data_IF_343493190330
#
_entry.id   IF_343493190330
#
_cell.length_a   1.000
_cell.length_b   1.000
_cell.length_c   1.000
_cell.angle_alpha   90.00
_cell.angle_beta   90.00
_cell.angle_gamma   90.00
#
_symmetry.space_group_name_H-M   'P 1'
#
loop_
_entity.id
_entity.type
_entity.pdbx_description
1 polymer ?
#
# COMPACT_ATOMS: atom_id res chain seq x y z
N UNK A 1 -18.93 9.01 8.34
CA UNK A 1 -17.61 9.55 8.41
C UNK A 1 -16.86 8.31 9.50
N UNK A 2 -15.65 8.93 10.51
CA UNK A 2 -14.75 7.81 10.70
C UNK A 2 -13.82 8.41 11.48
N UNK A 3 -12.97 8.54 12.91
CA UNK A 3 -11.96 8.79 12.86
C UNK A 3 -11.14 7.17 13.33
N UNK A 4 -10.10 7.07 13.19
CA UNK A 4 -8.61 6.11 13.66
C UNK A 4 -7.99 6.88 14.58
N UNK A 5 -7.54 6.27 15.90
CA UNK A 5 -6.59 7.00 16.59
C UNK A 5 -5.74 5.57 16.75
N UNK A 6 -4.26 5.83 16.40
CA UNK A 6 -3.37 5.02 16.81
C UNK A 6 -2.49 5.47 18.13
N UNK A 7 -2.16 4.53 18.71
CA UNK A 7 -0.71 4.51 19.91
C UNK A 7 -0.01 3.64 19.43
N UNK A 8 1.10 3.55 19.10
CA UNK A 8 2.44 2.77 18.93
C UNK A 8 3.47 2.84 19.63
N UNK A 9 3.54 1.55 20.40
CA UNK A 9 4.87 1.21 20.81
C UNK A 9 5.97 0.90 20.27
N UNK A 10 7.28 1.29 20.38
CA UNK A 10 8.19 0.89 18.89
C UNK A 10 9.49 0.51 20.14
N UNK A 11 9.28 -0.73 20.57
CA UNK A 11 10.40 -1.17 21.39
C UNK A 11 11.39 -1.88 20.43
N UNK A 12 12.56 -1.27 19.95
CA UNK A 12 12.94 -1.06 18.98
C UNK A 12 14.34 -2.49 19.48
N UNK A 13 14.57 -3.26 18.89
CA UNK A 13 15.58 -4.68 18.33
C UNK A 13 17.05 -3.61 18.06
N UNK A 14 17.15 -2.05 18.72
CA UNK A 14 18.27 -1.88 19.42
C UNK A 14 19.43 -3.22 20.40
N UNK A 15 20.72 -3.72 19.63
CA UNK A 15 21.65 -4.91 20.44
C UNK A 15 22.09 -3.95 21.44
N UNK A 16 22.85 -2.32 21.81
CA UNK A 16 23.21 -1.77 22.46
C UNK A 16 21.62 -0.81 23.42
N UNK A 17 21.62 -0.63 24.52
CA UNK A 17 21.01 -0.29 25.66
C UNK A 17 21.30 1.24 25.50
N UNK A 18 22.56 2.14 25.32
CA UNK A 18 22.98 3.11 25.22
C UNK A 18 22.31 4.34 24.30
N UNK A 19 21.53 3.12 23.07
CA UNK A 19 20.84 4.04 22.26
C UNK A 19 19.39 4.30 21.66
N UNK A 20 18.49 4.06 23.34
CA UNK A 20 17.44 4.34 23.47
C UNK A 20 17.14 5.51 23.11
N UNK A 21 18.01 6.88 23.39
CA UNK A 21 17.56 7.98 23.68
C UNK A 21 17.14 9.20 22.81
N UNK A 22 17.70 8.40 20.96
CA UNK A 22 18.27 9.59 19.97
C UNK A 22 17.85 9.08 18.51
N UNK A 23 17.13 8.30 18.27
CA UNK A 23 16.51 7.26 17.19
C UNK A 23 14.61 7.73 17.22
N UNK A 24 14.71 7.86 16.24
CA UNK A 24 12.92 8.20 15.98
C UNK A 24 11.94 6.60 16.25
N UNK A 25 12.18 5.93 16.90
CA UNK A 25 11.69 5.25 17.67
C UNK A 25 10.81 5.54 18.79
N UNK A 26 10.43 6.57 18.78
CA UNK A 26 9.59 7.66 20.11
C UNK A 26 7.75 6.66 19.70
N UNK A 27 7.51 6.44 20.43
CA UNK A 27 6.26 6.29 21.24
C UNK A 27 5.38 6.88 20.08
N UNK A 28 4.44 6.52 19.00
CA UNK A 28 3.55 7.74 18.35
C UNK A 28 2.30 7.76 18.56
N UNK A 29 1.77 8.71 19.30
CA UNK A 29 0.19 9.01 19.23
C UNK A 29 -0.51 9.59 17.65
N UNK A 30 -1.43 8.77 16.79
CA UNK A 30 -1.78 9.64 15.75
C UNK A 30 -2.95 9.41 15.29
N UNK A 31 -3.17 10.83 14.80
CA UNK A 31 -5.16 10.18 14.14
C UNK A 31 -4.55 9.91 12.79
N UNK A 32 -4.91 8.11 12.38
CA UNK A 32 -4.32 7.95 11.31
C UNK A 32 -5.56 8.17 10.28
N UNK A 33 -6.47 8.19 10.42
CA UNK A 33 -8.10 8.79 9.43
C UNK A 33 -9.05 9.38 10.25
N UNK A 34 -8.97 10.63 9.51
CA UNK A 34 -10.26 11.12 10.18
C UNK A 34 -10.83 11.39 8.45
N UNK A 35 -11.95 10.68 8.46
CA UNK A 35 -12.48 10.91 7.14
C UNK A 35 -13.96 10.95 7.46
N UNK A 36 -15.08 12.19 6.54
CA UNK A 36 -16.05 12.36 6.24
C UNK A 36 -16.64 12.33 5.04
N UNK A 37 -17.22 11.89 4.62
CA UNK A 37 -17.82 12.29 3.21
C UNK A 37 -19.51 12.01 3.10
N UNK A 38 -20.10 11.92 1.94
CA UNK A 38 -21.66 11.68 1.28
C UNK A 38 -21.24 10.90 -0.01
N UNK A 39 -22.22 9.52 0.49
CA UNK A 39 -23.01 8.99 -0.86
C UNK A 39 -24.27 8.83 -0.68
N UNK A 40 -24.63 8.42 -1.93
CA UNK A 40 -26.28 8.34 -2.30
C UNK A 40 -26.08 7.68 -3.73
N UNK A 41 -27.73 7.78 -3.90
CA UNK A 41 -28.22 7.40 -5.22
C UNK A 41 -28.86 8.77 -5.94
N UNK A 42 -28.67 8.80 -7.20
CA UNK A 42 -29.36 9.43 -7.93
C UNK A 42 -30.16 8.57 -8.87
N UNK A 43 -31.54 8.72 -8.53
CA UNK A 43 -32.26 7.75 -9.75
C UNK A 43 -32.08 6.68 -9.15
N UNK A 44 -32.39 5.72 -10.04
CA UNK A 44 -32.00 4.22 -9.68
C UNK A 44 -30.70 3.72 -9.92
N UNK A 45 -30.36 4.30 -10.97
CA UNK A 45 -29.27 3.92 -11.51
C UNK A 45 -27.67 4.52 -11.22
N UNK A 46 -28.19 5.43 -10.83
CA UNK A 46 -26.39 6.41 -10.63
C UNK A 46 -25.85 6.31 -8.77
N UNK A 47 -25.49 5.95 -8.58
CA UNK A 47 -24.50 6.10 -7.26
C UNK A 47 -22.91 7.04 -6.99
N UNK A 48 -23.02 7.87 -5.74
CA UNK A 48 -21.86 8.32 -5.59
C UNK A 48 -21.72 8.52 -4.48
N UNK A 49 -20.08 8.69 -4.67
CA UNK A 49 -19.50 8.90 -3.40
C UNK A 49 -18.42 9.99 -3.24
N UNK A 50 -18.53 11.12 -2.25
CA UNK A 50 -16.99 11.98 -2.11
C UNK A 50 -16.96 11.57 -0.87
N UNK A 51 -15.49 11.17 -0.40
CA UNK A 51 -14.99 11.45 0.86
C UNK A 51 -13.54 12.04 0.81
N UNK A 52 -14.01 13.09 1.96
CA UNK A 52 -12.70 13.86 2.35
C UNK A 52 -11.97 13.15 3.47
N UNK A 53 -10.08 13.49 3.53
CA UNK A 53 -9.80 13.29 4.80
C UNK A 53 -8.94 14.50 5.71
N UNK A 54 -9.36 14.60 6.49
CA UNK A 54 -8.81 15.70 7.27
C UNK A 54 -7.08 15.45 7.60
N UNK A 55 -6.57 14.35 8.17
CA UNK A 55 -5.19 13.75 7.91
C UNK A 55 -4.27 13.61 6.91
N UNK A 56 -2.74 14.40 6.81
CA UNK A 56 -2.09 14.22 6.03
C UNK A 56 -2.25 15.84 5.10
N UNK A 57 -1.39 16.20 3.77
CA UNK A 57 -1.17 16.94 3.17
C UNK A 57 -2.40 17.53 2.83
N UNK A 58 -2.40 18.88 3.03
CA UNK A 58 -3.39 19.90 2.69
C UNK A 58 -4.00 19.58 1.08
N UNK A 59 -3.15 19.13 -0.14
CA UNK A 59 -2.73 19.07 -1.38
C UNK A 59 -3.69 17.68 -1.70
N UNK A 60 -3.88 16.92 -0.95
CA UNK A 60 -4.56 15.90 -0.91
C UNK A 60 -6.22 15.30 -0.20
N UNK A 61 -7.01 16.49 0.51
CA UNK A 61 -7.93 16.12 0.66
C UNK A 61 -9.44 15.08 0.26
N UNK A 62 -9.26 15.04 -0.73
CA UNK A 62 -10.23 14.51 -2.04
C UNK A 62 -9.04 13.01 -1.60
N UNK A 63 -10.22 12.33 -0.55
CA UNK A 63 -9.63 10.45 -0.85
C UNK A 63 -10.43 9.74 -1.68
N UNK A 64 -11.73 9.73 -2.19
CA UNK A 64 -12.80 9.30 -2.52
C UNK A 64 -13.81 10.13 -3.27
N UNK A 65 -13.46 10.69 -4.52
CA UNK A 65 -14.77 11.38 -5.14
C UNK A 65 -15.12 10.02 -6.69
N UNK A 66 -16.43 9.73 -6.95
CA UNK A 66 -16.59 8.74 -8.15
C UNK A 66 -18.10 9.06 -8.42
N UNK A 67 -18.67 8.85 -9.80
CA UNK A 67 -19.93 8.44 -9.75
C UNK A 67 -19.89 7.25 -10.66
N UNK A 68 -21.17 6.33 -10.54
CA UNK A 68 -21.24 4.71 -10.87
C UNK A 68 -22.74 4.63 -11.63
N UNK A 69 -22.74 4.25 -12.70
CA UNK A 69 -23.81 4.37 -13.29
C UNK A 69 -24.24 2.79 -13.59
N UNK A 70 -25.24 2.52 -13.05
CA UNK A 70 -25.48 0.51 -13.22
C UNK A 70 -26.39 0.46 -14.04
N UNK A 71 -25.85 -0.12 -15.39
CA UNK A 71 -26.49 -0.96 -16.41
C UNK A 71 -27.76 -1.84 -15.85
N UNK A 72 -27.09 -2.96 -15.06
CA UNK A 72 -27.28 -4.06 -14.18
C UNK A 72 -26.47 -4.20 -13.46
N UNK A 73 -26.38 -5.70 -12.63
CA UNK A 73 -25.57 -6.23 -11.93
C UNK A 73 -24.40 -6.39 -12.75
N UNK A 74 -24.35 -6.98 -13.10
CA UNK A 74 -23.30 -7.43 -14.13
C UNK A 74 -22.58 -6.37 -15.16
N UNK A 75 -23.04 -5.51 -15.24
CA UNK A 75 -22.50 -4.52 -15.85
C UNK A 75 -22.43 -2.74 -15.69
N UNK A 76 -21.67 -2.49 -15.05
CA UNK A 76 -21.76 -0.92 -14.26
C UNK A 76 -20.20 -0.26 -14.91
N UNK A 77 -20.29 0.96 -14.77
CA UNK A 77 -19.74 1.91 -15.49
C UNK A 77 -19.41 3.35 -14.19
N UNK A 78 -18.05 3.30 -13.64
CA UNK A 78 -17.68 4.03 -12.55
C UNK A 78 -16.36 4.56 -13.37
N UNK A 79 -16.74 6.43 -12.91
CA UNK A 79 -15.56 7.61 -13.83
C UNK A 79 -15.18 8.14 -12.16
N UNK A 80 -14.45 8.66 -11.91
CA UNK A 80 -13.62 9.25 -10.71
C UNK A 80 -12.45 8.87 -10.05
N UNK A 81 -12.44 9.48 -8.79
CA UNK A 81 -11.09 8.70 -7.66
C UNK A 81 -11.68 7.63 -6.84
N UNK A 82 -11.28 6.30 -6.98
CA UNK A 82 -12.12 4.90 -6.57
C UNK A 82 -10.71 4.17 -6.77
N UNK A 83 -10.87 2.80 -5.49
CA UNK A 83 -10.00 1.81 -5.82
C UNK A 83 -9.36 1.04 -6.77
N UNK A 84 -8.73 1.23 -7.45
CA UNK A 84 -8.36 0.36 -8.50
C UNK A 84 -8.80 -1.09 -8.54
N UNK A 85 -9.33 -1.97 -9.62
CA UNK A 85 -9.72 -3.34 -8.92
C UNK A 85 -8.48 -4.33 -9.34
N UNK A 86 -7.85 -4.28 -8.12
CA UNK A 86 -6.93 -5.32 -7.88
C UNK A 86 -6.57 -5.37 -6.12
N UNK A 87 -6.29 -6.90 -5.94
CA UNK A 87 -6.18 -7.15 -4.89
C UNK A 87 -7.14 -6.96 -3.48
N UNK A 88 -7.82 -8.18 -3.11
CA UNK A 88 -8.73 -8.60 -2.17
C UNK A 88 -8.13 -7.83 -0.98
N UNK A 89 -7.03 -7.62 -0.18
CA UNK A 89 -6.69 -6.81 0.84
C UNK A 89 -6.88 -5.22 0.52
N UNK A 90 -6.15 -4.83 -0.67
CA UNK A 90 -6.41 -2.85 -1.02
C UNK A 90 -8.41 -3.37 -1.01
N UNK A 91 -9.21 -4.04 -1.72
CA UNK A 91 -10.55 -3.73 -2.13
C UNK A 91 -11.56 -3.93 -0.73
N UNK A 92 -10.57 -4.89 0.59
CA UNK A 92 -11.12 -4.22 1.67
C UNK A 92 -10.88 -3.00 2.33
N UNK A 93 -12.16 -2.67 3.10
CA UNK A 93 -12.47 -1.38 3.01
C UNK A 93 -11.21 -1.10 4.48
N UNK A 94 -10.27 -0.44 4.57
CA UNK A 94 -9.15 0.09 5.78
C UNK A 94 -10.70 0.33 7.39
N UNK A 95 -11.84 0.45 6.87
CA UNK A 95 -12.90 -0.10 8.54
C UNK A 95 -12.55 -1.86 8.68
N UNK A 96 -12.20 -2.25 7.74
CA UNK A 96 -12.65 -3.64 8.42
C UNK A 96 -11.91 -4.57 8.13
N UNK A 97 -10.19 -4.16 7.69
CA UNK A 97 -9.37 -4.83 7.91
C UNK A 97 -9.09 -5.48 8.99
N UNK A 98 -8.51 -6.75 8.95
CA UNK A 98 -8.18 -7.60 10.27
C UNK A 98 -6.69 -7.08 11.08
N UNK A 99 -6.31 -6.35 10.39
CA UNK A 99 -4.77 -6.04 11.11
C UNK A 99 -4.79 -5.02 10.68
N UNK A 100 -3.97 -3.59 12.01
CA UNK A 100 -4.06 -2.24 12.05
C UNK A 100 -3.22 -1.75 10.69
N UNK A 101 -2.41 -2.54 9.95
CA UNK A 101 -1.71 -1.89 8.53
C UNK A 101 -1.79 -2.96 7.72
N UNK A 102 -2.03 -2.76 6.54
CA UNK A 102 -1.74 -3.77 5.55
C UNK A 102 -0.41 -4.57 5.53
N UNK A 103 -0.44 -5.78 4.30
CA UNK A 103 0.70 -6.34 3.81
C UNK A 103 1.61 -5.80 3.26
N UNK A 104 3.09 -6.36 3.07
CA UNK A 104 4.05 -5.68 1.99
C UNK A 104 3.46 -5.44 0.74
N UNK A 105 2.52 -6.49 0.37
CA UNK A 105 2.61 -6.32 -1.18
C UNK A 105 1.14 -5.54 -1.28
N UNK A 106 0.77 -4.56 -0.54
CA UNK A 106 -0.25 -3.66 -0.42
C UNK A 106 0.24 -2.56 -0.83
N UNK A 107 1.99 -2.40 -0.59
CA UNK A 107 3.02 -1.08 -0.92
C UNK A 107 2.53 -0.73 -2.23
N UNK A 108 2.69 -2.13 -3.28
CA UNK A 108 3.04 -1.86 -4.32
C UNK A 108 1.22 -1.83 -5.37
N UNK A 109 0.34 -1.88 -4.79
CA UNK A 109 -1.10 -1.97 -5.26
C UNK A 109 -1.41 -0.75 -5.69
N UNK A 110 -2.01 -0.02 -6.73
CA UNK A 110 -2.16 1.06 -7.40
C UNK A 110 -3.23 1.60 -6.24
N UNK A 111 -3.88 1.38 -5.62
CA UNK A 111 -4.88 1.84 -4.56
C UNK A 111 -6.05 2.90 -5.06
N UNK A 112 -5.77 3.75 -4.85
CA UNK A 112 -7.48 4.44 -4.94
C UNK A 112 -6.79 6.04 -5.97
N UNK A 113 -7.21 5.89 -7.06
CA UNK A 113 -6.84 6.80 -8.52
C UNK A 113 -7.56 7.29 -9.09
N UNK A 114 -7.59 8.30 -10.08
CA UNK A 114 -8.45 8.92 -10.86
C UNK A 114 -8.29 7.83 -12.20
N UNK A 115 -9.60 7.51 -12.67
CA UNK A 115 -9.90 6.62 -13.50
C UNK A 115 -11.41 6.56 -14.34
N UNK A 116 -11.11 5.56 -15.11
CA UNK A 116 -12.53 4.91 -15.64
C UNK A 116 -12.65 3.22 -15.09
N UNK A 117 -13.56 2.61 -14.96
CA UNK A 117 -14.11 1.43 -14.99
C UNK A 117 -15.01 1.04 -15.38
N UNK A 118 -14.79 0.06 -15.59
CA UNK A 118 -15.83 -1.22 -16.32
C UNK A 118 -16.03 -2.12 -15.14
N UNK A 119 -17.14 -2.84 -14.52
CA UNK A 119 -17.06 -3.85 -13.10
C UNK A 119 -18.54 -4.24 -13.54
N UNK A 120 -18.86 -5.55 -12.11
CA UNK A 120 -20.04 -5.91 -12.28
C UNK A 120 -19.53 -7.39 -11.75
N UNK A 121 -20.97 -7.96 -11.42
CA UNK A 121 -21.04 -9.72 -11.28
C UNK A 121 -21.80 -10.07 -12.21
N UNK A 122 -20.82 -10.81 -13.24
CA UNK A 122 -21.30 -11.34 -14.50
C UNK A 122 -21.81 -12.59 -14.19
N UNK A 123 -21.44 -13.19 -13.49
CA UNK A 123 -22.98 -14.40 -12.69
C UNK A 123 -22.41 -14.38 -11.02
N UNK A 124 -23.86 -14.79 -10.36
CA UNK A 124 -23.35 -15.24 -9.01
C UNK A 124 -22.00 -15.79 -8.87
N UNK A 125 -21.57 -15.17 -7.61
CA UNK A 125 -20.07 -15.02 -7.25
C UNK A 125 -19.19 -14.95 -8.17
N UNK A 126 -19.22 -14.51 -9.40
CA UNK A 126 -18.27 -14.24 -10.29
C UNK A 126 -18.11 -12.41 -10.85
N UNK A 127 -16.93 -11.88 -10.10
CA UNK A 127 -17.04 -10.66 -9.94
C UNK A 127 -15.82 -10.28 -11.21
N UNK A 128 -15.58 -9.19 -11.82
CA UNK A 128 -14.89 -9.02 -12.70
C UNK A 128 -14.49 -6.93 -12.73
N UNK A 129 -13.81 -6.56 -13.03
CA UNK A 129 -13.86 -4.48 -13.57
C UNK A 129 -11.92 -4.67 -13.82
N UNK A 130 -12.31 -4.04 -14.83
CA UNK A 130 -11.37 -3.30 -15.79
C UNK A 130 -10.93 -1.87 -15.86
N UNK A 131 -9.75 -1.27 -15.47
CA UNK A 131 -10.20 0.16 -15.44
C UNK A 131 -8.93 0.50 -16.24
N UNK A 132 -8.81 1.61 -16.31
CA UNK A 132 -8.30 2.65 -17.27
C UNK A 132 -7.62 3.88 -15.89
N UNK A 133 -6.53 4.18 -15.84
CA UNK A 133 -6.31 5.06 -14.65
C UNK A 133 -5.19 6.38 -14.45
N UNK A 134 -4.58 7.27 -13.94
CA UNK A 134 -3.85 8.28 -13.80
C UNK A 134 -2.48 7.68 -12.75
N UNK A 135 -1.89 7.07 -12.73
CA UNK A 135 -0.39 6.99 -11.70
C UNK A 135 0.38 7.25 -11.66
N UNK A 136 1.45 7.85 -10.56
CA UNK A 136 2.69 8.20 -10.56
C UNK A 136 3.67 7.48 -9.42
N UNK A 137 3.18 6.31 -9.58
CA UNK A 137 3.22 5.41 -8.46
C UNK A 137 4.06 5.63 -6.92
N UNK A 138 3.16 6.65 -7.05
CA UNK A 138 3.22 7.65 -5.64
C UNK A 138 2.19 7.92 -4.88
N UNK A 139 2.16 8.07 -3.53
CA UNK A 139 0.68 8.86 -3.16
C UNK A 139 0.16 10.11 -3.71
N UNK A 140 1.18 10.62 -4.01
CA UNK A 140 0.64 12.09 -4.67
C UNK A 140 -0.27 11.74 -6.14
N UNK A 141 -1.94 12.31 -5.96
CA UNK A 141 -2.18 11.57 -6.73
C UNK A 141 -2.33 13.15 -8.40
N UNK A 142 -1.83 13.95 -7.85
CA UNK A 142 -1.74 15.23 -8.50
C UNK A 142 -0.59 15.56 -9.53
N UNK A 143 0.33 14.58 -9.85
CA UNK A 143 1.39 15.18 -10.59
C UNK A 143 1.09 15.18 -12.06
N UNK A 144 1.11 16.32 -12.39
CA UNK A 144 1.84 16.28 -13.98
C UNK A 144 2.65 15.06 -14.71
N UNK A 145 3.08 14.32 -14.44
CA UNK A 145 4.06 13.65 -14.29
C UNK A 145 2.99 11.77 -14.28
N UNK A 146 1.81 12.03 -13.97
CA UNK A 146 1.21 10.35 -14.18
C UNK A 146 1.20 10.15 -15.67
N UNK A 147 1.67 8.77 -15.58
CA UNK A 147 1.07 7.98 -16.83
C UNK A 147 -0.01 7.41 -16.75
N UNK A 148 -0.22 7.17 -17.92
CA UNK A 148 -1.36 6.16 -18.18
C UNK A 148 -1.13 4.70 -17.91
N UNK A 149 -2.26 4.14 -16.85
CA UNK A 149 -2.28 2.87 -16.56
C UNK A 149 -3.51 1.83 -16.80
N UNK A 150 -3.45 0.85 -16.30
CA UNK A 150 -4.65 -0.39 -16.74
C UNK A 150 -4.63 -1.05 -15.14
N UNK A 151 -5.68 -1.59 -15.11
CA UNK A 151 -5.79 -2.60 -14.23
C UNK A 151 -7.29 -4.25 -14.44
N UNK A 152 -6.62 -4.55 -14.09
CA UNK A 152 -8.16 -6.21 -14.60
C UNK A 152 -8.01 -6.29 -13.04
N UNK A 153 -8.97 -6.99 -12.89
CA UNK A 153 -9.39 -8.48 -12.26
C UNK A 153 -10.43 -8.92 -11.95
N UNK A 154 -9.89 -10.10 -11.59
CA UNK A 154 -11.53 -11.56 -12.02
C UNK A 154 -11.54 -12.06 -10.71
N UNK A 155 -12.36 -12.34 -9.71
CA UNK A 155 -12.68 -12.20 -8.73
C UNK A 155 -13.82 -14.13 -8.44
N UNK A 156 -13.47 -14.85 -8.10
CA UNK A 156 -14.74 -15.71 -8.25
C UNK A 156 -15.01 -16.40 -6.57
N UNK A 157 -16.42 -16.39 -5.80
CA UNK A 157 -16.57 -17.45 -4.86
C UNK A 157 -17.64 -18.55 -5.23
N UNK A 158 -16.76 -19.59 -5.23
CA UNK A 158 -17.45 -21.25 -5.37
C UNK A 158 -18.38 -21.56 -4.51
N UNK A 159 -18.40 -21.14 -3.37
CA UNK A 159 -19.19 -21.82 -2.11
C UNK A 159 -20.67 -20.74 -2.49
N UNK A 160 -20.35 -19.33 -3.31
CA UNK A 160 -21.92 -18.39 -3.36
C UNK A 160 -21.95 -18.96 -4.85
N UNK A 161 -21.46 -19.55 -6.09
CA UNK A 161 -21.76 -20.46 -6.99
C UNK A 161 -22.66 -21.73 -6.78
N UNK A 162 -21.87 -22.36 -5.58
CA UNK A 162 -22.01 -23.94 -5.60
C UNK A 162 -23.37 -23.76 -4.64
N UNK A 163 -23.71 -22.87 -4.31
CA UNK A 163 -24.78 -22.96 -2.99
C UNK A 163 -24.40 -23.38 -1.71
N UNK A 164 -23.21 -23.25 -1.08
CA UNK A 164 -22.55 -23.51 0.03
C UNK A 164 -22.73 -22.95 1.06
N UNK A 165 -23.61 -23.15 2.15
CA UNK A 165 -23.80 -22.35 3.07
C UNK A 165 -22.74 -22.16 3.99
N UNK A 166 -22.71 -20.53 4.31
CA UNK A 166 -21.77 -20.47 5.93
C UNK A 166 -20.31 -20.56 5.26
N UNK A 167 -20.26 -20.41 3.88
CA UNK A 167 -18.33 -20.65 3.67
C UNK A 167 -18.28 -19.85 2.35
N UNK A 168 -17.06 -19.38 2.42
CA UNK A 168 -16.30 -18.65 1.09
C UNK A 168 -14.87 -19.45 0.45
N UNK A 169 -15.51 -19.35 -0.43
CA UNK A 169 -14.09 -20.15 -1.43
C UNK A 169 -14.00 -19.39 -2.29
N UNK A 170 -13.17 -18.26 -2.03
CA UNK A 170 -12.44 -17.14 -2.68
C UNK A 170 -11.56 -17.62 -3.67
N UNK A 171 -11.56 -16.86 -5.26
CA UNK A 171 -10.05 -17.16 -5.82
C UNK A 171 -10.26 -15.70 -7.04
N UNK A 172 -9.14 -15.21 -6.93
CA UNK A 172 -9.18 -13.72 -7.36
C UNK A 172 -7.35 -13.90 -8.54
N UNK A 173 -7.91 -13.23 -9.70
CA UNK A 173 -6.40 -13.14 -10.00
C UNK A 173 -6.24 -11.42 -10.79
N UNK A 174 -5.11 -10.63 -10.39
CA UNK A 174 -5.15 -9.17 -10.77
C UNK A 174 -3.97 -9.14 -11.59
N UNK A 175 -4.10 -8.23 -12.58
CA UNK A 175 -2.95 -7.73 -13.68
C UNK A 175 -2.95 -5.84 -13.07
N UNK A 176 -2.15 -5.59 -12.99
CA UNK A 176 -2.01 -3.66 -13.44
C UNK A 176 -0.66 -3.79 -14.45
N UNK A 177 -0.54 -2.80 -15.44
CA UNK A 177 0.36 -2.21 -15.87
C UNK A 177 0.60 -0.88 -16.39
N UNK A 178 1.31 -0.05 -16.38
CA UNK A 178 1.49 1.47 -16.87
C UNK A 178 2.83 1.85 -16.34
N UNK A 179 3.08 3.10 -16.78
CA UNK A 179 4.24 4.12 -16.68
C UNK A 179 3.94 5.48 -15.82
N UNK A 180 5.02 5.89 -15.62
CA UNK A 180 5.00 6.85 -14.67
C UNK A 180 6.44 7.75 -15.21
N UNK A 181 6.65 9.10 -14.60
CA UNK A 181 7.98 9.60 -15.54
C UNK A 181 7.74 10.38 -13.29
N UNK A 182 9.10 10.47 -13.64
CA UNK A 182 9.69 10.80 -12.28
C UNK A 182 11.04 12.03 -12.64
N UNK A 183 11.20 13.18 -12.14
CA UNK A 183 12.59 14.44 -12.03
C UNK A 183 12.84 13.94 -10.76
N UNK A 184 14.54 13.48 -11.06
CA UNK A 184 16.06 13.37 -10.12
C UNK A 184 15.58 14.49 -9.33
N UNK A 185 15.35 14.19 -7.71
CA UNK A 185 15.14 15.56 -6.98
C UNK A 185 16.91 15.58 -6.38
N UNK A 186 17.60 16.39 -6.42
CA UNK A 186 18.77 17.02 -5.71
C UNK A 186 18.31 16.88 -4.15
N UNK A 187 20.02 16.10 -3.68
CA UNK A 187 19.95 15.40 -2.23
C UNK A 187 21.23 16.37 -2.05
N UNK A 188 21.38 17.00 -1.32
CA UNK A 188 22.70 17.48 -0.81
C UNK A 188 22.97 18.71 -0.56
N UNK A 189 23.97 18.87 0.15
CA UNK A 189 24.06 20.74 1.29
C UNK A 189 24.38 21.72 -0.43
N UNK A 190 23.73 22.41 -0.80
CA UNK A 190 23.80 23.84 -1.26
C UNK A 190 24.92 24.35 -1.47
N UNK A 191 25.73 24.40 -0.71
CA UNK A 191 27.08 25.38 -0.49
C UNK A 191 28.41 24.24 -1.81
N UNK A 192 27.84 23.28 -1.86
CA UNK A 192 28.92 22.52 -2.94
C UNK A 192 28.47 21.47 -3.94
N UNK A 193 28.06 22.59 -5.25
CA UNK A 193 27.46 21.70 -6.47
C UNK A 193 28.01 20.61 -6.76
N UNK A 194 29.03 20.67 -6.39
CA UNK A 194 30.36 19.39 -6.90
C UNK A 194 29.44 18.10 -6.25
N UNK A 195 29.04 18.20 -5.16
CA UNK A 195 28.40 16.77 -4.71
C UNK A 195 26.88 16.37 -4.36
N UNK A 196 26.26 17.09 -4.83
CA UNK A 196 24.53 17.14 -5.19
C UNK A 196 24.67 15.77 -5.98
N UNK A 197 23.94 14.79 -5.49
CA UNK A 197 23.34 13.43 -6.03
C UNK A 197 21.91 13.45 -5.98
N UNK A 198 21.78 13.30 -7.53
CA UNK A 198 20.67 13.14 -8.42
C UNK A 198 19.76 12.26 -7.95
N UNK A 199 19.06 11.87 -7.57
CA UNK A 199 18.55 10.16 -7.59
C UNK A 199 17.46 9.98 -7.89
N UNK A 200 16.51 9.13 -8.64
CA UNK A 200 14.51 8.80 -8.56
C UNK A 200 15.14 7.74 -7.83
N UNK A 201 13.65 7.74 -6.87
CA UNK A 201 13.50 6.77 -6.50
C UNK A 201 12.27 6.11 -7.43
N UNK A 202 13.28 4.44 -7.74
CA UNK A 202 11.85 3.28 -8.38
C UNK A 202 10.78 3.38 -7.73
N UNK A 203 11.19 2.51 -6.34
CA UNK A 203 10.70 1.64 -5.04
C UNK A 203 11.19 2.36 -3.60
N UNK A 204 10.21 2.04 -2.79
CA UNK A 204 10.67 2.28 -1.59
C UNK A 204 9.68 1.36 -0.82
N UNK A 205 10.12 0.32 -0.20
CA UNK A 205 8.99 -0.34 1.00
C UNK A 205 9.20 0.32 2.60
N UNK A 206 8.44 0.75 3.06
CA UNK A 206 8.88 0.88 4.90
C UNK A 206 8.17 -0.88 5.52
N UNK A 207 8.56 -0.68 6.66
CA UNK A 207 8.10 -1.45 7.72
C UNK A 207 6.68 -1.72 7.83
N UNK A 208 6.23 -3.37 7.55
CA UNK A 208 4.80 -3.40 7.53
C UNK A 208 4.24 -2.66 8.71
N UNK A 209 4.34 -2.25 10.24
CA UNK A 209 4.47 -2.04 10.58
C UNK A 209 4.31 -0.09 11.18
N UNK A 210 4.75 0.31 10.21
CA UNK A 210 5.25 2.05 9.62
C UNK A 210 6.32 1.81 10.98
N UNK A 211 6.98 1.08 11.74
CA UNK A 211 8.47 1.52 12.75
C UNK A 211 9.43 2.42 11.47
N UNK A 212 9.75 1.96 10.50
CA UNK A 212 10.98 2.62 9.56
C UNK A 212 10.39 2.74 8.29
N UNK A 213 10.70 4.23 7.97
CA UNK A 213 9.78 4.37 7.04
C UNK A 213 10.54 3.83 5.63
N UNK A 214 11.74 3.19 5.89
CA UNK A 214 12.61 2.88 4.20
C UNK A 214 13.31 1.84 4.93
N UNK A 215 12.79 0.35 4.91
CA UNK A 215 13.30 -0.84 4.65
C UNK A 215 14.20 -1.19 3.71
N UNK A 216 13.55 -1.15 2.38
CA UNK A 216 14.12 -1.50 0.95
C UNK A 216 14.05 0.15 -0.06
N UNK A 217 14.94 0.44 -0.64
CA UNK A 217 15.16 1.62 -2.00
C UNK A 217 15.74 1.08 -2.73
N UNK A 218 15.36 1.11 -3.98
CA UNK A 218 15.66 1.20 -5.16
C UNK A 218 16.05 2.27 -5.83
N UNK A 219 16.89 3.24 -6.29
CA UNK A 219 17.17 4.32 -7.10
C UNK A 219 18.02 4.73 -8.55
N UNK A 220 17.46 5.06 -9.21
CA UNK A 220 18.18 5.35 -10.29
C UNK A 220 18.53 6.66 -10.20
N UNK A 221 20.02 7.03 -10.77
CA UNK A 221 20.61 7.78 -10.99
C UNK A 221 22.37 8.17 -10.65
N UNK A 222 22.66 8.94 -10.97
CA UNK A 222 24.22 9.11 -10.61
C UNK A 222 24.75 9.86 -10.16
N UNK A 223 26.26 10.25 -9.79
CA UNK A 223 26.31 11.56 -8.71
C UNK A 223 26.40 12.78 -9.89
N UNK A 224 26.08 12.66 -11.03
CA UNK A 224 25.78 13.85 -12.03
C UNK A 224 24.78 14.37 -12.55
N UNK A 225 23.41 13.44 -12.46
CA UNK A 225 22.07 13.34 -13.27
C UNK A 225 21.63 15.25 -12.87
N UNK A 226 21.91 16.24 -13.62
CA UNK A 226 21.22 16.97 -13.50
C UNK A 226 21.69 18.38 -12.46
N UNK A 227 23.85 18.10 -12.82
CA UNK A 227 24.42 19.68 -12.70
C UNK A 227 23.89 21.02 -13.46
N UNK A 228 23.71 21.81 -12.36
CA UNK A 228 22.80 23.19 -12.91
C UNK A 228 24.19 23.95 -13.29
N UNK A 229 25.14 23.31 -14.01
CA UNK A 229 26.34 24.01 -14.80
C UNK A 229 26.30 23.90 -16.33
N UNK A 230 25.35 23.76 -16.44
CA UNK A 230 24.68 23.53 -18.01
C UNK A 230 23.39 23.64 -18.21
N UNK A 231 23.05 25.24 -18.00
CA UNK A 231 22.01 25.46 -18.24
C UNK A 231 20.41 24.68 -17.80
N UNK A 232 20.25 25.20 -16.58
CA UNK A 232 19.07 23.90 -16.72
C UNK A 232 18.18 23.56 -17.47
N UNK A 233 18.61 22.90 -18.66
CA UNK A 233 17.66 21.58 -19.01
C UNK A 233 16.99 21.09 -17.90
N UNK A 234 16.18 21.39 -17.76
CA UNK A 234 15.22 20.56 -16.54
C UNK A 234 14.45 19.30 -16.79
N UNK A 235 15.23 18.50 -17.69
CA UNK A 235 14.04 17.48 -18.44
C UNK A 235 14.97 15.73 -18.23
N UNK A 236 15.66 15.81 -17.87
CA UNK A 236 16.14 14.39 -17.73
C UNK A 236 14.87 13.84 -16.38
N UNK A 237 13.80 13.30 -17.35
CA UNK A 237 12.76 12.60 -16.76
C UNK A 237 13.17 11.27 -17.21
N UNK A 238 13.21 10.53 -16.06
CA UNK A 238 13.37 9.00 -15.83
C UNK A 238 11.93 8.16 -15.76
N UNK A 239 11.90 7.52 -17.24
CA UNK A 239 10.34 6.78 -17.21
C UNK A 239 10.46 5.33 -16.39
N UNK A 240 9.08 5.56 -15.93
CA UNK A 240 9.35 3.83 -15.05
C UNK A 240 8.05 3.23 -14.97
N UNK A 241 8.67 1.97 -15.73
CA UNK A 241 7.44 1.10 -16.21
C UNK A 241 7.24 0.42 -15.18
N UNK A 242 6.05 -0.49 -14.87
CA UNK A 242 5.88 -1.27 -13.93
C UNK A 242 4.47 -1.98 -14.27
N UNK A 243 4.83 -2.92 -13.88
CA UNK A 243 4.40 -4.29 -14.18
C UNK A 243 3.77 -5.58 -12.65
N UNK A 244 2.18 -5.32 -12.58
CA UNK A 244 1.99 -6.61 -11.37
C UNK A 244 0.80 -7.38 -11.49
N UNK A 245 1.32 -8.55 -11.38
CA UNK A 245 0.40 -9.53 -11.11
C UNK A 245 -0.23 -9.86 -9.61
N UNK A 246 -1.01 -10.07 -9.12
CA UNK A 246 -1.46 -10.77 -7.93
C UNK A 246 -2.20 -12.01 -8.16
N UNK A 247 -2.46 -13.09 -6.76
CA UNK A 247 -2.85 -14.15 -6.87
C UNK A 247 -3.96 -13.72 -5.85
N UNK A 248 -4.75 -14.29 -5.55
CA UNK A 248 -5.93 -14.25 -4.20
C UNK A 248 -6.61 -15.62 -3.94
N UNK A 249 -6.36 -15.66 -2.82
CA UNK A 249 -7.28 -16.99 -2.13
C UNK A 249 -7.58 -16.80 -0.44
N UNK A 250 -8.84 -16.98 -0.73
CA UNK A 250 -9.27 -17.20 0.87
C UNK A 250 -10.54 -17.85 0.84
N UNK A 251 -10.14 -18.68 2.14
CA UNK A 251 -11.26 -19.85 2.42
C UNK A 251 -12.13 -19.29 3.79
N UNK A 252 -13.30 -19.30 4.46
CA UNK A 252 -13.88 -18.72 5.37
C UNK A 252 -15.50 -19.71 5.09
N UNK A 253 -15.16 -20.70 6.72
CA UNK A 253 -16.44 -21.38 6.86
C UNK A 253 -16.99 -20.86 8.45
N UNK A 254 -17.74 -20.50 9.12
CA UNK A 254 -18.37 -20.21 10.45
C UNK A 254 -17.63 -19.23 10.72
N UNK A 255 -16.71 -19.11 11.68
CA UNK A 255 -15.76 -18.55 12.22
C UNK A 255 -14.28 -18.14 11.82
N UNK A 256 -14.22 -19.10 11.43
CA UNK A 256 -12.83 -19.20 10.65
C UNK A 256 -12.71 -18.55 9.29
N UNK A 257 -11.26 -18.20 9.17
CA UNK A 257 -11.08 -17.44 7.63
C UNK A 257 -9.43 -17.37 7.55
N UNK A 258 -9.10 -18.16 6.47
CA UNK A 258 -7.49 -18.02 6.11
C UNK A 258 -7.92 -17.30 4.87
N UNK A 259 -6.75 -16.30 4.57
CA UNK A 259 -6.71 -15.50 3.46
C UNK A 259 -4.65 -15.34 3.44
N UNK A 260 -5.44 -15.29 1.51
CA UNK A 260 -3.50 -15.08 1.39
C UNK A 260 -3.64 -14.45 0.06
N UNK A 261 -2.51 -13.67 -0.48
CA UNK A 261 -2.33 -13.11 -1.46
C UNK A 261 -0.33 -13.18 -1.85
N UNK A 262 0.00 -13.14 -2.99
CA UNK A 262 0.96 -13.40 -3.94
C UNK A 262 1.22 -12.19 -4.73
N UNK A 263 2.40 -11.60 -4.58
CA UNK A 263 2.73 -10.49 -5.62
C UNK A 263 3.56 -10.66 -6.13
N UNK A 264 3.47 -9.85 -7.70
CA UNK A 264 4.85 -9.94 -8.28
C UNK A 264 5.04 -8.83 -9.16
N UNK A 265 5.87 -7.97 -8.72
CA UNK A 265 5.93 -6.61 -9.29
C UNK A 265 7.27 -6.68 -9.97
N UNK A 266 7.58 -6.28 -11.11
CA UNK A 266 8.70 -5.67 -12.01
C UNK A 266 8.53 -4.45 -11.98
N UNK A 267 9.55 -3.43 -12.10
CA UNK A 267 9.40 -2.46 -12.41
C UNK A 267 10.86 -2.38 -13.46
N UNK A 268 10.69 -1.39 -14.70
CA UNK A 268 12.24 -1.07 -15.65
C UNK A 268 12.34 0.12 -15.38
N UNK A 269 12.92 0.96 -15.16
CA UNK A 269 13.36 2.50 -14.91
C UNK A 269 14.23 2.29 -16.26
N UNK A 270 14.27 3.23 -16.93
CA UNK A 270 15.15 3.96 -17.84
C UNK A 270 15.25 5.31 -18.07
N UNK A 271 16.58 5.57 -18.13
CA UNK A 271 16.65 7.43 -18.20
C UNK A 271 18.11 7.73 -19.01
N UNK A 272 18.24 9.14 -19.37
CA UNK A 272 19.43 9.57 -20.43
C UNK A 272 20.82 9.56 -19.30
N UNK A 273 21.89 9.16 -19.18
CA UNK A 273 22.80 9.39 -18.49
C UNK A 273 23.77 10.28 -19.23
N UNK A 274 24.26 10.93 -19.18
CA UNK A 274 25.04 11.99 -19.62
C UNK A 274 26.48 11.83 -18.76
N UNK A 275 27.20 10.82 -19.26
CA UNK A 275 28.67 10.95 -18.85
C UNK A 275 29.47 12.33 -18.65
N UNK A 276 29.71 12.88 -17.52
CA UNK A 276 30.42 13.83 -17.98
C UNK A 276 31.90 13.93 -17.58
N UNK A 277 32.81 13.98 -18.68
CA UNK A 277 34.37 14.02 -18.27
C UNK A 277 34.85 15.63 -17.96
N UNK A 278 35.43 15.43 -16.70
CA UNK A 278 35.76 16.95 -16.43
C UNK A 278 37.33 16.49 -16.80
N UNK A 279 37.73 17.27 -18.26
CA UNK A 279 38.78 17.35 -18.48
C UNK A 279 38.83 19.21 -19.04
N UNK A 280 39.41 19.86 -18.44
CA UNK A 280 39.53 21.08 -18.56
C UNK A 280 40.56 21.84 -19.94
N UNK A 281 40.27 22.18 -21.27
CA UNK A 281 39.21 22.54 -21.34
C UNK A 281 37.72 21.61 -22.00
N UNK A 282 36.24 21.77 -21.35
CA UNK A 282 35.17 20.84 -21.90
C UNK A 282 34.64 21.11 -23.80
N UNK A 283 35.53 20.33 -24.28
CA UNK A 283 35.41 19.88 -25.64
C UNK A 283 34.34 18.66 -26.09
N UNK A 284 34.08 17.67 -25.23
CA UNK A 284 33.74 16.54 -25.53
C UNK A 284 32.54 16.49 -24.96
N UNK A 285 30.94 16.31 -25.23
CA UNK A 285 29.76 15.79 -25.13
C UNK A 285 30.14 14.41 -25.30
N UNK A 286 30.00 13.48 -23.97
CA UNK A 286 30.22 12.09 -24.41
C UNK A 286 29.26 11.35 -25.09
N UNK A 287 28.64 10.40 -25.51
CA UNK A 287 27.14 10.18 -25.99
C UNK A 287 26.36 9.94 -24.79
N UNK A 288 25.77 10.05 -25.20
CA UNK A 288 24.29 9.82 -24.33
C UNK A 288 24.00 8.04 -24.27
N UNK A 289 23.94 8.14 -22.85
CA UNK A 289 24.04 6.24 -22.87
C UNK A 289 22.93 6.29 -22.24
N UNK A 290 22.01 4.99 -22.16
CA UNK A 290 20.46 5.44 -21.60
C UNK A 290 20.97 4.10 -20.57
N UNK A 291 20.92 4.22 -19.93
CA UNK A 291 20.67 3.54 -18.02
C UNK A 291 19.62 2.69 -17.58
N UNK A 292 19.67 1.49 -17.76
CA UNK A 292 18.65 0.92 -17.94
C UNK A 292 18.55 0.24 -16.21
N UNK A 293 17.89 -0.09 -15.58
CA UNK A 293 17.73 -0.38 -13.85
C UNK A 293 16.31 -1.30 -14.08
N UNK A 294 16.29 -2.37 -14.12
CA UNK A 294 15.15 -3.56 -13.70
C UNK A 294 15.17 -3.79 -11.57
N UNK A 295 14.33 -3.69 -11.47
CA UNK A 295 14.12 -3.96 -9.82
C UNK A 295 12.27 -5.15 -9.79
N UNK A 296 12.59 -6.25 -9.65
CA UNK A 296 11.73 -6.77 -8.98
C UNK A 296 11.56 -7.31 -7.38
N UNK A 297 10.22 -7.08 -7.13
CA UNK A 297 9.69 -7.39 -5.92
C UNK A 297 8.66 -8.40 -5.65
N UNK A 298 8.87 -9.70 -5.60
CA UNK A 298 8.01 -10.65 -4.37
C UNK A 298 7.37 -9.96 -3.79
N UNK A 299 6.03 -10.05 -3.31
CA UNK A 299 5.51 -10.26 -2.13
C UNK A 299 4.39 -10.96 -1.75
N UNK A 300 4.86 -11.82 -0.56
CA UNK A 300 3.33 -12.47 -0.10
C UNK A 300 3.22 -12.25 1.12
N UNK A 301 1.64 -12.39 1.54
CA UNK A 301 0.96 -12.91 3.08
C UNK A 301 0.08 -14.14 3.38
N UNK A 302 0.15 -14.65 4.25
CA UNK A 302 -0.47 -15.69 4.90
C UNK A 302 -1.05 -15.15 6.31
N UNK A 303 -2.65 -15.25 6.50
CA UNK A 303 -4.04 -14.79 7.22
C UNK A 303 -4.50 -15.76 7.75
N UNK A 304 -4.67 -16.17 9.15
CA UNK A 304 -5.76 -16.62 9.80
C UNK A 304 -6.25 -16.03 10.85
N UNK A 305 -7.57 -15.99 11.01
CA UNK A 305 -8.14 -15.34 11.41
C UNK A 305 -9.82 -16.40 12.27
N UNK A 306 -10.01 -15.77 13.31
CA UNK A 306 -10.85 -16.77 13.77
C UNK A 306 -11.82 -15.71 15.37
N UNK A 307 -13.33 -15.92 14.99
CA UNK A 307 -14.27 -15.02 15.57
C UNK A 307 -14.43 -16.17 16.60
N UNK A 308 -13.90 -15.80 18.19
CA UNK A 308 -13.98 -15.92 18.87
C UNK A 308 -15.32 -16.45 19.90
N UNK A 309 -16.20 -15.27 19.22
CA UNK A 309 -17.69 -14.94 19.71
C UNK A 309 -18.82 -15.80 18.65
N UNK A 310 -18.15 -16.57 17.55
CA UNK A 310 -18.83 -17.16 16.67
C UNK A 310 -19.84 -16.73 15.80
N UNK A 311 -19.24 -15.09 14.91
CA UNK A 311 -19.54 -14.80 14.18
C UNK A 311 -19.24 -15.05 13.12
N UNK A 312 -19.80 -15.03 12.27
CA UNK A 312 -20.08 -15.98 10.37
C UNK A 312 -18.80 -15.21 9.32
N UNK A 313 -17.79 -15.04 8.69
CA UNK A 313 -17.20 -14.78 7.72
C UNK A 313 -18.13 -14.69 6.58
N UNK A 314 -18.90 -15.54 6.43
CA UNK A 314 -19.72 -15.67 5.01
C UNK A 314 -20.12 -13.77 4.82
N UNK A 315 -21.02 -14.08 6.08
CA UNK A 315 -21.64 -12.85 6.52
C UNK A 315 -21.28 -11.78 5.92
N UNK A 316 -19.87 -11.31 6.24
CA UNK A 316 -18.83 -10.37 6.04
C UNK A 316 -18.29 -10.33 4.10
N UNK A 317 -18.73 -11.22 3.31
CA UNK A 317 -17.99 -11.26 2.66
C UNK A 317 -19.28 -10.79 0.94
N UNK A 318 -18.74 -10.08 0.23
CA UNK A 318 -20.00 -9.66 -1.12
C UNK A 318 -18.82 -8.79 -1.59
N UNK A 319 -19.65 -9.35 -2.86
CA UNK A 319 -18.43 -8.65 -4.15
C UNK A 319 -17.43 -8.23 -4.26
N UNK A 320 -16.32 -9.69 -4.32
CA UNK A 320 -15.22 -9.99 -4.05
C UNK A 320 -14.63 -9.71 -3.26
N UNK A 321 -14.94 -9.19 -2.46
CA UNK A 321 -14.41 -8.36 -0.76
C UNK A 321 -14.78 -9.11 0.41
N UNK A 322 -14.00 -8.96 1.25
CA UNK A 322 -14.51 -8.78 2.77
C UNK A 322 -14.72 -7.66 3.26
N UNK A 323 -16.31 -7.27 4.12
CA UNK A 323 -16.73 -6.18 4.77
C UNK A 323 -15.96 -6.62 6.06
N UNK A 324 -17.13 -5.83 7.59
CA UNK A 324 -16.88 -5.81 8.77
C UNK A 324 -17.68 -7.04 9.31
N UNK A 325 -17.23 -7.44 10.25
CA UNK A 325 -18.10 -8.55 10.97
C UNK A 325 -18.89 -7.62 11.80
N UNK A 326 -19.90 -8.23 12.01
CA UNK A 326 -21.19 -7.24 12.81
C UNK A 326 -21.35 -8.27 14.23
N UNK A 327 -21.09 -7.62 15.12
CA UNK A 327 -21.29 -8.62 16.46
C UNK A 327 -22.79 -8.94 16.84
N UNK A 328 -22.96 -10.18 16.70
CA UNK A 328 -24.39 -10.86 17.26
C UNK A 328 -24.75 -10.26 18.56
N UNK A 329 -24.08 -9.91 19.71
CA UNK A 329 -24.09 -9.59 20.86
C UNK A 329 -23.63 -8.05 21.12
N UNK A 330 -24.23 -6.71 20.81
CA UNK A 330 -23.35 -5.50 20.89
C UNK A 330 -23.44 -5.54 22.10
N UNK A 331 -21.83 -4.82 22.70
CA UNK A 331 -21.43 -4.65 23.67
C UNK A 331 -22.01 -2.95 24.11
N UNK A 332 -21.96 -2.05 23.13
CA UNK A 332 -22.61 -0.67 23.56
C UNK A 332 -23.83 -0.54 22.96
N UNK A 333 -24.85 0.36 23.18
CA UNK A 333 -26.12 1.26 22.77
C UNK A 333 -25.29 1.53 20.84
N UNK A 334 -25.58 0.80 19.80
CA UNK A 334 -25.39 1.49 18.90
C UNK A 334 -26.48 2.25 18.02
N UNK A 335 -26.59 3.20 17.11
CA UNK A 335 -27.00 4.43 17.08
C UNK A 335 -28.16 4.32 16.91
N UNK A 336 -29.06 3.35 16.01
CA UNK A 336 -30.27 2.85 16.19
C UNK A 336 -31.17 2.38 17.50
N UNK A 337 -30.17 3.07 18.17
CA UNK A 337 -31.12 2.57 19.81
C UNK A 337 -30.81 1.30 21.20
N UNK A 338 -30.49 0.20 19.84
CA UNK A 338 -30.54 -0.76 20.52
C UNK A 338 -29.69 -0.82 21.98
N UNK A 339 -30.23 -1.14 23.31
CA UNK A 339 -29.61 -1.69 24.20
C UNK A 339 -28.23 -3.33 23.94
N UNK A 340 -27.01 -2.50 23.94
CA UNK A 340 -26.08 -3.62 23.80
C UNK A 340 -25.75 -3.94 25.52
N UNK A 341 -26.43 -5.37 26.06
CA UNK A 341 -26.60 -6.13 26.88
C UNK A 341 -24.99 -7.53 26.28
N UNK A 342 -24.47 -7.75 25.59
CA UNK A 342 -23.29 -8.30 25.31
C UNK A 342 -21.84 -8.01 25.42
N UNK A 343 -20.93 -8.92 24.68
CA UNK A 343 -19.57 -8.48 25.05
C UNK A 343 -19.19 -7.67 23.70
N UNK A 344 -19.97 -7.51 22.82
CA UNK A 344 -19.64 -7.23 21.12
C UNK A 344 -18.81 -8.90 20.69
N UNK A 345 -18.15 -8.63 19.07
CA UNK A 345 -17.34 -9.61 18.73
C UNK A 345 -16.07 -9.40 19.12
N UNK A 346 -15.61 -10.82 19.19
CA UNK A 346 -13.91 -10.67 19.41
C UNK A 346 -13.28 -11.75 18.38
N UNK A 347 -12.06 -11.22 18.13
CA UNK A 347 -11.00 -11.74 17.26
C UNK A 347 -10.22 -12.11 17.65
N UNK A 348 -9.27 -12.82 17.36
CA UNK A 348 -7.94 -13.31 17.30
C UNK A 348 -7.01 -13.66 15.72
N UNK A 349 -6.10 -13.22 15.24
CA UNK A 349 -5.51 -13.43 13.99
C UNK A 349 -4.36 -13.70 14.50
N UNK A 350 -3.30 -14.19 13.14
CA UNK A 350 -2.20 -14.56 12.90
C UNK A 350 -2.02 -14.01 11.41
N UNK A 351 -0.95 -13.29 10.75
CA UNK A 351 -0.38 -12.90 9.92
C UNK A 351 1.11 -12.77 9.62
N UNK A 352 1.52 -14.08 8.85
CA UNK A 352 2.95 -13.60 8.23
C UNK A 352 2.91 -12.97 6.99
N UNK A 353 3.64 -11.98 6.60
CA UNK A 353 4.07 -11.25 5.36
C UNK A 353 5.45 -10.81 4.83
N UNK A 354 5.79 -11.21 3.74
CA UNK A 354 7.00 -11.47 3.49
C UNK A 354 7.46 -10.72 2.15
N UNK A 355 8.17 -9.85 2.04
CA UNK A 355 8.83 -9.43 0.72
C UNK A 355 10.46 -9.92 0.00
N UNK A 356 10.38 -10.01 -1.03
CA UNK A 356 11.76 -10.23 -1.58
C UNK A 356 12.09 -9.35 -2.81
N UNK A 357 13.33 -8.60 -2.69
CA UNK A 357 13.79 -7.77 -4.11
C UNK A 357 14.64 -7.88 -4.21
N UNK A 358 14.82 -7.94 -5.80
CA UNK A 358 16.07 -8.40 -6.32
C UNK A 358 16.22 -6.97 -7.70
N UNK A 359 17.59 -6.84 -7.86
CA UNK A 359 17.86 -5.46 -8.89
C UNK A 359 18.85 -5.96 -10.08
N UNK A 360 18.91 -5.49 -10.90
CA UNK A 360 19.91 -5.86 -11.91
C UNK A 360 20.27 -4.60 -12.93
N UNK A 361 21.33 -4.30 -12.82
CA UNK A 361 21.95 -3.16 -13.62
C UNK A 361 22.21 -3.68 -15.11
N UNK A 362 21.45 -2.92 -16.09
CA UNK A 362 22.12 -3.32 -17.67
C UNK A 362 23.45 -2.53 -17.61
N UNK A 363 23.79 -1.63 -16.71
CA UNK A 363 25.48 -0.89 -16.89
C UNK A 363 26.41 -1.13 -16.38
N UNK A 364 27.09 -2.40 -16.42
CA UNK A 364 28.15 -2.86 -15.65
C UNK A 364 29.42 -2.05 -15.82
N UNK A 365 29.35 -0.97 -16.49
CA UNK A 365 31.13 -0.34 -17.24
C UNK A 365 30.75 1.05 -16.88
N UNK A 366 30.29 1.98 -16.20
CA UNK A 366 29.87 2.99 -16.56
C UNK A 366 30.24 4.03 -14.98
N UNK A 367 30.58 3.36 -13.57
CA UNK A 367 30.00 3.85 -12.41
C UNK A 367 28.63 4.72 -12.15
N UNK A 368 27.88 4.20 -12.65
CA UNK A 368 26.63 4.38 -12.63
C UNK A 368 25.79 4.21 -10.96
N UNK A 369 25.74 5.27 -10.41
CA UNK A 369 25.22 4.75 -9.00
C UNK A 369 23.96 4.90 -8.85
N UNK A 370 23.37 3.34 -9.86
CA UNK A 370 22.28 2.84 -9.25
C UNK A 370 22.23 1.79 -8.15
N UNK A 371 21.47 2.29 -6.86
CA UNK A 371 21.81 2.10 -5.68
C UNK A 371 20.19 1.17 -4.97
N UNK A 372 21.09 -0.06 -4.41
CA UNK A 372 19.83 -0.45 -3.58
C UNK A 372 20.40 -0.32 -2.08
N UNK A 373 19.31 0.02 -1.22
CA UNK A 373 19.90 0.35 -0.19
C UNK A 373 18.72 -0.31 1.17
N UNK A 374 19.14 -0.72 1.99
CA UNK A 374 18.97 -1.51 3.22
C UNK A 374 18.32 -2.76 2.68
N UNK A 375 17.53 -3.68 3.69
CA UNK A 375 17.07 -4.98 3.07
C UNK A 375 16.53 -5.28 1.93
N UNK A 376 17.00 -5.95 0.94
CA UNK A 376 16.18 -6.62 0.08
C UNK A 376 14.95 -7.45 0.61
N UNK A 377 15.33 -8.13 1.95
CA UNK A 377 14.25 -8.68 1.84
C UNK A 377 13.83 -8.64 3.59
N UNK A 378 12.55 -8.74 4.10
CA UNK A 378 11.71 -8.35 5.02
C UNK A 378 10.69 -9.48 5.82
N UNK A 379 10.74 -10.21 6.54
CA UNK A 379 9.29 -10.93 7.35
C UNK A 379 8.66 -10.37 8.39
N UNK A 380 7.37 -10.24 8.42
CA UNK A 380 6.93 -9.65 9.48
C UNK A 380 5.70 -10.69 9.81
N UNK A 381 5.90 -11.03 11.30
CA UNK A 381 4.42 -11.85 11.44
C UNK A 381 3.46 -10.59 12.66
N UNK A 382 2.82 -10.78 12.62
CA UNK A 382 1.51 -9.60 13.27
C UNK A 382 0.77 -10.71 14.07
N UNK A 383 0.69 -10.31 15.37
CA UNK A 383 -0.71 -11.24 16.07
C UNK A 383 -1.97 -10.21 16.54
N UNK A 384 -2.89 -10.46 16.17
CA UNK A 384 -3.94 -9.61 16.29
C UNK A 384 -5.21 -10.04 17.20
N UNK A 385 -5.39 -9.39 18.04
CA UNK A 385 -6.71 -8.98 19.09
C UNK A 385 -7.79 -8.02 18.32
N UNK A 386 -8.89 -8.24 18.23
CA UNK A 386 -10.09 -7.07 17.69
C UNK A 386 -11.04 -6.69 18.55
N UNK A 387 -11.67 -5.93 18.99
CA UNK A 387 -12.41 -5.82 19.60
C UNK A 387 -13.73 -5.16 19.09
N UNK A 388 -14.69 -5.55 18.68
CA UNK A 388 -15.95 -5.06 17.71
C UNK A 388 -16.74 -5.16 18.42
N UNK A 389 -17.07 -3.99 19.30
CA UNK A 389 -18.18 -3.05 20.15
C UNK A 389 -19.50 -3.25 19.60
N UNK A 390 -19.47 -2.72 18.57
CA UNK A 390 -20.93 -2.72 17.73
C UNK A 390 -20.27 -2.20 16.06
N UNK A 391 -21.04 -2.15 15.15
CA UNK A 391 -20.93 -1.38 13.64
C UNK A 391 -20.39 0.07 13.58
N UNK A 392 -20.68 0.34 14.94
CA UNK A 392 -19.56 2.08 14.86
C UNK A 392 -18.44 1.77 15.78
N UNK A 393 -18.11 0.92 16.30
CA UNK A 393 -16.68 0.98 17.28
C UNK A 393 -16.24 -0.14 17.64
N UNK A 394 -14.67 -0.14 17.54
CA UNK A 394 -13.79 -1.51 17.87
C UNK A 394 -12.53 -0.50 18.22
N UNK A 395 -11.90 -2.04 18.80
CA UNK A 395 -10.28 -1.56 19.10
C UNK A 395 -9.53 -2.71 18.25
N UNK A 396 -8.23 -2.26 18.49
CA UNK A 396 -7.45 -3.10 17.73
C UNK A 396 -6.13 -3.62 18.71
N UNK A 397 -5.67 -4.50 18.70
CA UNK A 397 -4.03 -4.44 19.83
C UNK A 397 -3.32 -5.47 18.41
N UNK A 398 -2.58 -5.15 18.35
CA UNK A 398 -1.39 -5.93 17.02
C UNK A 398 0.04 -5.84 17.61
N UNK A 399 0.51 -6.78 17.68
CA UNK A 399 2.51 -7.19 18.04
C UNK A 399 2.78 -7.49 16.67
N UNK A 400 3.91 -7.02 17.03
CA UNK A 400 4.04 -7.35 15.25
C UNK A 400 5.35 -7.24 15.45
N UNK A 401 6.35 -8.15 15.07
CA UNK A 401 7.72 -9.04 14.97
C UNK A 401 8.40 -8.62 13.17
N UNK A 402 9.05 -7.69 12.96
CA UNK A 402 9.88 -7.96 11.88
C UNK A 402 11.27 -8.46 11.53
N UNK A 403 11.55 -9.28 10.98
CA UNK A 403 13.15 -9.49 10.79
C UNK A 403 13.53 -9.40 9.43
N UNK A 404 14.65 -8.42 9.45
CA UNK A 404 15.05 -8.18 8.43
C UNK A 404 16.27 -9.47 7.65
N UNK A 405 16.22 -9.29 6.17
CA UNK A 405 17.39 -10.05 5.44
C UNK A 405 18.84 -9.81 5.54
N UNK A 406 19.06 -8.11 5.65
CA UNK A 406 20.09 -7.80 6.16
C UNK A 406 20.03 -6.46 6.97
N UNK A 407 21.03 -5.53 7.71
CA UNK A 407 20.53 -4.89 8.64
C UNK A 407 20.46 -3.54 7.99
N UNK A 408 19.64 -3.14 8.68
CA UNK A 408 18.62 -1.63 8.18
C UNK A 408 19.25 -0.79 8.92
N UNK A 409 19.73 0.46 8.00
CA UNK A 409 19.99 1.69 8.50
C UNK A 409 18.97 2.79 8.72
N UNK A 410 18.68 3.31 10.41
CA UNK A 410 17.48 3.89 10.32
C UNK A 410 17.98 5.12 9.43
N UNK A 411 16.95 5.77 8.60
CA UNK A 411 17.85 6.28 7.90
C UNK A 411 17.54 8.09 7.69
N UNK A 412 17.07 8.40 9.36
CA UNK A 412 16.57 9.80 10.22
C UNK A 412 17.91 10.25 10.88
N UNK A 413 18.17 10.53 10.22
CA UNK A 413 19.33 11.76 10.91
C UNK A 413 20.71 11.41 10.91
N UNK A 414 21.52 10.09 9.90
CA UNK A 414 22.93 9.89 9.83
C UNK A 414 23.20 9.49 11.18
N UNK A 415 22.98 8.60 12.05
CA UNK A 415 23.56 8.18 13.61
C UNK A 415 24.12 6.67 13.34
N UNK A 416 24.10 6.13 12.02
CA UNK A 416 24.51 5.07 11.95
C UNK A 416 24.60 3.93 12.13
N UNK A 417 23.16 4.17 13.03
CA UNK A 417 22.33 2.99 13.67
C UNK A 417 21.67 1.77 12.57
N UNK A 418 22.40 0.40 13.15
CA UNK A 418 21.36 -0.14 12.74
C UNK A 418 20.95 -1.53 13.36
N UNK A 419 19.98 -2.22 12.72
CA UNK A 419 19.07 -2.93 13.24
C UNK A 419 18.81 -4.28 12.06
N UNK A 420 18.79 -5.38 12.82
CA UNK A 420 18.51 -6.61 12.08
C UNK A 420 16.84 -7.13 12.35
N UNK A 421 16.20 -6.62 13.50
CA UNK A 421 14.55 -6.79 13.92
C UNK A 421 14.39 -5.32 14.22
N UNK A 422 12.65 -5.56 14.23
CA UNK A 422 11.88 -4.55 14.36
C UNK A 422 10.65 -5.31 15.49
N UNK A 423 10.52 -4.35 16.44
CA UNK A 423 9.35 -4.90 17.17
C UNK A 423 8.40 -4.04 17.66
N UNK A 424 6.61 -3.93 17.67
CA UNK A 424 5.66 -2.82 17.51
C UNK A 424 4.49 -3.55 18.17
N UNK A 425 4.07 -2.36 19.07
CA UNK A 425 2.99 -2.96 19.58
C UNK A 425 2.43 -1.59 19.43
N UNK A 426 1.11 -2.16 19.00
CA UNK A 426 0.11 -1.15 18.59
C UNK A 426 -1.44 -1.36 18.71
N UNK A 427 -2.17 -0.04 19.61
CA UNK A 427 -3.26 -0.01 19.57
C UNK A 427 -4.08 1.08 18.80
N UNK A 428 -5.40 0.89 18.37
CA UNK A 428 -5.68 1.34 17.38
C UNK A 428 -7.30 1.66 18.02
N UNK A 429 -7.99 2.84 18.52
CA UNK A 429 -9.26 3.04 18.55
C UNK A 429 -10.11 3.37 17.21
N UNK A 430 -10.93 3.31 16.62
CA UNK A 430 -11.76 3.27 15.42
C UNK A 430 -13.27 3.73 15.86
N UNK A 431 -13.65 4.94 15.13
CA UNK A 431 -15.19 5.59 15.69
C UNK A 431 -15.65 5.81 14.13
N UNK A 432 -16.69 4.44 13.84
CA UNK A 432 -17.50 5.54 12.48
C UNK A 432 -18.79 6.04 13.43
N UNK A 433 -19.34 6.88 12.18
CA UNK A 433 -20.54 7.83 12.30
C UNK A 433 -21.31 8.62 10.98
#
# INVERSE_FOLDING_TARGET
GRVQFDVRDKSNGFTDSADRDTASAADNFEIRRARIGVSGTINKDISYEVVGNAVGSSTNFVDTAFANYGFNKAAQFRAGRFKQPFSLEELTSSNNIDFMERSYGNQMVPGKRLGLMLHGEATKGLNYGVSLFQDNFTESSNSSNAGSNYAARVAFNGAEFGKIDKTVLHFGYGITSGTAQTVPTTSGNTQNAAEATTRATIVALRSENRGLSNVYRAQIGGDRIGQAQYGASANNVINIDKDLTGLELALARGPFKFQMEDFDTKYTASGISKAYSVVSPATSLAADNTVGYDVRVKAQYVELMYNITGEEWSKAYKGGAFSGISPESVFMKDYGGVVGNGIGAWQVGVRQSTYKATASNSDAGNGGSNRTQNSDKATTTTYALNWILNKNARVMLNYAETKFGSKVEALDGGTGKVMDKEQIISLRTQINF
#
